data_IF_461763851595
#
_entry.id   IF_461763851595
#
_cell.length_a   1.000
_cell.length_b   1.000
_cell.length_c   1.000
_cell.angle_alpha   90.00
_cell.angle_beta   90.00
_cell.angle_gamma   90.00
#
_symmetry.space_group_name_H-M   'P 1'
#
loop_
_entity.id
_entity.type
_entity.pdbx_description
1 polymer ?
#
# COMPACT_ATOMS: atom_id res chain seq x y z
N UNK A 1 -16.77 3.53 -1.28
CA UNK A 1 -16.82 2.14 -0.42
C UNK A 1 -17.17 2.52 0.90
N UNK A 2 -18.35 2.23 1.60
CA UNK A 2 -18.75 2.32 2.95
C UNK A 2 -17.66 1.27 3.89
N UNK A 3 -17.82 1.71 5.26
CA UNK A 3 -16.76 1.51 6.26
C UNK A 3 -16.59 -0.26 6.49
N UNK A 4 -18.26 -0.67 6.62
CA UNK A 4 -17.90 -1.83 6.95
C UNK A 4 -17.71 -3.21 5.06
N UNK A 5 -17.86 -2.32 4.54
CA UNK A 5 -16.95 -3.19 2.91
C UNK A 5 -15.56 -3.28 3.10
N UNK A 6 -14.59 -2.10 3.51
CA UNK A 6 -13.91 -1.92 3.65
C UNK A 6 -13.08 -3.06 4.65
N UNK A 7 -13.48 -2.83 5.99
CA UNK A 7 -13.25 -4.05 6.99
C UNK A 7 -13.30 -5.44 6.31
N UNK A 8 -14.58 -5.64 5.77
CA UNK A 8 -14.72 -6.88 5.46
C UNK A 8 -13.39 -7.66 4.62
N UNK A 9 -12.87 -6.55 3.22
CA UNK A 9 -11.84 -6.72 2.15
C UNK A 9 -10.53 -6.53 2.94
N UNK A 10 -10.49 -5.89 4.10
CA UNK A 10 -8.83 -6.19 4.82
C UNK A 10 -8.74 -7.21 5.67
N UNK A 11 -10.07 -7.28 5.79
CA UNK A 11 -9.72 -9.26 6.55
C UNK A 11 -9.38 -10.40 5.87
N UNK A 12 -10.24 -10.35 4.40
CA UNK A 12 -9.37 -11.11 3.32
C UNK A 12 -8.36 -11.40 3.09
N UNK A 13 -7.97 -10.07 2.76
CA UNK A 13 -6.48 -9.23 2.78
C UNK A 13 -5.67 -10.14 3.57
N UNK A 14 -6.02 -9.81 5.07
CA UNK A 14 -4.94 -10.39 6.14
C UNK A 14 -4.98 -11.85 6.21
N UNK A 15 -6.25 -12.84 5.88
CA UNK A 15 -6.52 -13.78 6.21
C UNK A 15 -7.04 -14.78 5.07
N UNK A 16 -6.24 -15.00 3.88
CA UNK A 16 -6.70 -15.12 2.54
C UNK A 16 -7.30 -16.39 2.56
N UNK A 17 -8.43 -16.93 1.88
CA UNK A 17 -8.90 -18.08 1.83
C UNK A 17 -8.02 -19.36 1.25
N UNK A 18 -7.80 -20.20 1.60
CA UNK A 18 -7.12 -21.21 1.17
C UNK A 18 -7.28 -21.55 -0.60
N UNK A 19 -6.51 -21.63 -1.46
CA UNK A 19 -6.19 -21.82 -2.90
C UNK A 19 -7.00 -20.57 -3.54
N UNK A 20 -7.50 -19.57 -2.93
CA UNK A 20 -7.73 -17.98 -3.78
C UNK A 20 -6.39 -17.31 -4.09
N UNK A 21 -6.70 -16.63 -5.08
CA UNK A 21 -5.83 -15.28 -5.72
C UNK A 21 -5.15 -14.81 -4.76
N UNK A 22 -5.65 -14.36 -3.24
CA UNK A 22 -5.79 -13.36 -2.43
C UNK A 22 -4.41 -14.05 -1.23
N UNK A 23 -4.53 -15.41 -1.94
CA UNK A 23 -3.67 -16.25 -1.03
C UNK A 23 -2.01 -16.00 -2.35
N UNK A 24 -2.30 -16.38 -3.73
CA UNK A 24 -1.58 -16.48 -4.17
C UNK A 24 -1.15 -14.68 -3.99
N UNK A 25 -1.64 -14.04 -4.11
CA UNK A 25 -0.77 -12.36 -4.13
C UNK A 25 0.16 -12.40 -2.95
N UNK A 26 -0.23 -13.43 -1.91
CA UNK A 26 0.48 -12.94 -0.60
C UNK A 26 1.32 -13.57 -0.40
N UNK A 27 1.85 -14.55 -1.33
CA UNK A 27 2.71 -16.40 -1.54
C UNK A 27 3.81 -15.29 -2.40
N UNK A 28 3.01 -14.43 -3.34
CA UNK A 28 3.57 -13.83 -3.93
C UNK A 28 4.73 -12.53 -3.88
N UNK A 29 4.14 -11.95 -2.47
CA UNK A 29 4.64 -10.59 -1.82
C UNK A 29 4.31 -9.81 -2.58
N UNK A 30 2.38 -9.89 -3.27
CA UNK A 30 1.69 -8.87 -3.47
C UNK A 30 0.77 -8.30 -2.68
N UNK A 31 1.03 -6.60 -2.29
CA UNK A 31 0.24 -6.20 -1.04
C UNK A 31 -0.70 -5.65 -1.84
N UNK A 32 -1.55 -6.43 -1.51
CA UNK A 32 -3.25 -5.60 -2.03
C UNK A 32 -3.76 -4.69 -1.05
N UNK A 33 -3.08 -4.17 0.09
CA UNK A 33 -3.82 -3.20 0.78
C UNK A 33 -3.03 -2.19 0.48
N UNK A 34 -2.25 -2.26 -0.41
CA UNK A 34 -1.61 -1.13 -0.33
C UNK A 34 -2.30 -0.74 -2.27
N UNK A 35 -3.08 -1.48 -2.37
CA UNK A 35 -3.51 -1.20 -4.07
C UNK A 35 -5.22 -0.98 -3.29
N UNK A 36 -5.86 -1.03 -2.41
CA UNK A 36 -7.29 -1.21 -2.23
C UNK A 36 -6.69 0.67 -1.14
N UNK A 37 -6.27 1.32 -0.49
CA UNK A 37 -5.45 2.12 -0.35
C UNK A 37 -5.76 3.08 -1.64
N UNK A 38 -5.20 2.90 -2.49
CA UNK A 38 -4.57 3.33 -3.59
C UNK A 38 -5.96 3.74 -4.39
N UNK A 39 -7.07 2.68 -4.59
CA UNK A 39 -8.48 2.81 -5.02
C UNK A 39 -9.34 4.42 -4.25
N UNK A 40 -8.70 4.01 -2.97
CA UNK A 40 -10.02 4.75 -2.37
C UNK A 40 -9.76 6.39 -2.22
N UNK A 41 -8.28 6.55 -2.95
CA UNK A 41 -7.98 8.03 -3.58
C UNK A 41 -8.25 8.39 -4.59
N UNK A 42 -8.26 9.57 -4.69
CA UNK A 42 -8.18 10.49 -5.81
C UNK A 42 -7.38 11.04 -6.41
N UNK A 43 -6.55 11.22 -7.26
CA UNK A 43 -5.85 11.45 -7.52
C UNK A 43 -5.34 12.52 -7.68
N UNK A 44 -6.01 13.76 -6.87
CA UNK A 44 -5.33 14.42 -6.41
C UNK A 44 -5.09 14.30 -5.08
N UNK A 45 -5.65 13.17 -4.18
CA UNK A 45 -4.90 13.23 -3.14
C UNK A 45 -3.50 12.17 -3.11
N UNK A 46 -3.78 11.05 -4.28
CA UNK A 46 -2.48 10.88 -4.37
C UNK A 46 -0.90 11.54 -4.89
N UNK A 47 -1.38 12.77 -5.50
CA UNK A 47 -0.51 13.62 -5.77
C UNK A 47 0.23 14.38 -4.51
N UNK A 48 -0.77 14.85 -3.79
CA UNK A 48 -0.50 15.04 -2.23
C UNK A 48 0.54 14.66 -1.60
N UNK A 49 0.03 12.96 -1.53
CA UNK A 49 0.77 12.12 -1.07
C UNK A 49 2.21 11.90 -1.36
N UNK A 50 2.33 11.87 -2.73
CA UNK A 50 3.61 11.86 -3.20
C UNK A 50 4.59 12.73 -2.95
N UNK A 51 3.59 13.95 -3.17
CA UNK A 51 4.56 15.09 -2.32
C UNK A 51 4.73 15.43 -0.47
N UNK A 52 4.32 14.63 -0.25
CA UNK A 52 4.23 14.53 1.28
C UNK A 52 5.89 14.03 1.90
N UNK A 53 6.17 12.62 0.80
CA UNK A 53 6.85 11.29 1.06
C UNK A 53 8.46 12.27 0.81
N UNK A 54 8.36 13.42 -0.35
CA UNK A 54 9.22 13.78 -0.57
C UNK A 54 10.78 13.75 0.35
N UNK A 55 10.05 14.70 1.27
CA UNK A 55 11.55 15.19 2.19
C UNK A 55 11.49 13.94 2.92
N UNK A 56 11.26 13.29 2.94
CA UNK A 56 11.98 11.65 3.55
C UNK A 56 12.83 11.13 2.70
N UNK A 57 12.45 10.79 1.51
CA UNK A 57 12.79 10.27 0.51
C UNK A 57 14.51 11.21 0.42
N UNK A 58 14.45 12.29 0.05
CA UNK A 58 15.86 13.41 0.53
C UNK A 58 16.80 13.31 1.19
N UNK A 59 16.15 12.67 2.47
CA UNK A 59 16.85 12.54 3.57
C UNK A 59 17.45 11.42 3.89
N UNK A 60 16.98 10.46 2.76
CA UNK A 60 17.46 9.03 3.07
C UNK A 60 18.65 9.11 1.66
N UNK A 61 18.57 9.71 0.79
CA UNK A 61 19.01 9.34 -0.59
C UNK A 61 20.74 10.18 0.25
N UNK A 62 20.17 11.45 1.04
CA UNK A 62 21.52 12.02 1.51
C UNK A 62 22.37 11.04 2.40
N UNK A 63 21.63 10.37 3.68
CA UNK A 63 22.18 9.99 4.14
C UNK A 63 23.40 8.23 3.86
N UNK A 64 22.76 7.82 2.89
CA UNK A 64 23.02 6.89 1.64
C UNK A 64 24.13 7.03 1.08
N UNK A 65 24.60 8.59 0.89
CA UNK A 65 25.66 9.27 -0.18
C UNK A 65 27.07 9.53 0.91
N UNK A 66 26.18 9.26 2.56
CA UNK A 66 27.73 9.74 2.88
C UNK A 66 28.16 8.79 3.74
N UNK A 67 27.17 7.26 3.20
CA UNK A 67 27.93 6.27 4.13
C UNK A 67 28.91 5.59 3.11
N UNK A 68 28.75 5.66 1.70
CA UNK A 68 29.36 5.19 0.40
C UNK A 68 30.00 5.94 0.10
#
# INVERSE_FOLDING_TARGET
MDEQHRKRLLELIRNPPPGSKLEAARDHGIDLSLFLRSLEMTPAQRLRELGAAQPFLRALWGAAKRRG
#
